data_IF_743981917134
#
_entry.id   IF_743981917134
#
_cell.length_a   1.000
_cell.length_b   1.000
_cell.length_c   1.000
_cell.angle_alpha   90.00
_cell.angle_beta   90.00
_cell.angle_gamma   90.00
#
_symmetry.space_group_name_H-M   'P 1'
#
loop_
_entity.id
_entity.type
_entity.pdbx_description
1 polymer ?
#
# COMPACT_ATOMS: atom_id res chain seq x y z
N UNK A 1 -12.34 -17.94 0.65
CA UNK A 1 -12.70 -16.96 -0.22
C UNK A 1 -11.12 -17.44 -1.15
N UNK A 2 -11.33 -17.68 -2.46
CA UNK A 2 -10.22 -17.64 -3.08
C UNK A 2 -9.48 -16.73 -3.18
N UNK A 3 -8.21 -16.57 -3.27
CA UNK A 3 -7.39 -15.26 -3.36
C UNK A 3 -7.46 -15.10 -4.99
N UNK A 4 -7.55 -13.76 -5.46
CA UNK A 4 -7.27 -13.92 -6.88
C UNK A 4 -5.87 -13.24 -7.28
N UNK A 5 -5.21 -13.68 -8.16
CA UNK A 5 -3.51 -13.34 -8.42
C UNK A 5 -4.21 -12.16 -9.40
N UNK A 6 -3.37 -10.86 -9.31
CA UNK A 6 -3.85 -9.72 -9.99
C UNK A 6 -2.30 -9.75 -10.89
N UNK A 7 -2.44 -9.63 -11.59
CA UNK A 7 -1.31 -8.97 -13.05
C UNK A 7 -1.58 -7.29 -12.57
N UNK A 8 -0.41 -6.85 -12.30
CA UNK A 8 -0.21 -5.45 -12.84
C UNK A 8 0.24 -5.06 -13.44
N UNK A 9 -0.29 -4.19 -14.91
CA UNK A 9 0.48 -3.61 -15.53
C UNK A 9 1.22 -2.01 -15.72
N UNK A 10 2.34 -2.31 -15.36
CA UNK A 10 3.12 -1.23 -15.40
C UNK A 10 3.60 -0.70 -16.40
N UNK A 11 3.50 0.70 -16.59
CA UNK A 11 3.77 1.40 -18.11
C UNK A 11 5.46 0.89 -18.06
N UNK A 12 6.04 1.13 -18.94
CA UNK A 12 6.95 0.54 -19.47
C UNK A 12 8.50 1.09 -18.81
N UNK A 13 8.07 2.26 -18.90
CA UNK A 13 8.58 3.71 -18.17
C UNK A 13 8.84 3.60 -16.86
N UNK A 14 8.54 3.26 -16.38
CA UNK A 14 7.55 3.63 -14.44
C UNK A 14 7.52 1.61 -13.41
N UNK A 15 7.99 1.95 -12.63
CA UNK A 15 8.03 0.83 -12.06
C UNK A 15 7.40 1.26 -10.38
N UNK A 16 6.60 2.37 -10.53
CA UNK A 16 5.99 2.88 -9.46
C UNK A 16 4.49 3.79 -10.19
N UNK A 17 3.59 3.30 -9.86
CA UNK A 17 2.58 3.86 -10.45
C UNK A 17 1.58 4.12 -9.40
N UNK A 18 1.00 5.26 -9.60
CA UNK A 18 -0.33 5.70 -8.46
C UNK A 18 -1.98 5.35 -9.04
N UNK A 19 -2.31 4.85 -8.46
CA UNK A 19 -3.67 4.42 -8.83
C UNK A 19 -4.92 5.13 -7.70
N UNK A 20 -6.06 5.69 -8.71
CA UNK A 20 -7.47 6.15 -7.63
C UNK A 20 -8.28 4.76 -7.79
N UNK A 21 -8.54 4.80 -6.19
CA UNK A 21 -9.43 3.93 -5.95
C UNK A 21 -10.34 4.57 -5.93
N UNK A 22 -11.71 5.12 -6.70
CA UNK A 22 -12.64 6.03 -5.77
C UNK A 22 -13.69 4.65 -5.35
N UNK A 23 -13.42 3.40 -5.29
CA UNK A 23 -14.31 2.76 -4.88
C UNK A 23 -13.85 1.05 -4.78
N UNK A 24 -13.79 0.39 -3.07
CA UNK A 24 -13.18 -0.34 -3.25
C UNK A 24 -13.94 -1.67 -3.83
N UNK A 25 -14.12 -2.02 -5.16
CA UNK A 25 -15.00 -3.19 -5.56
C UNK A 25 -13.74 -4.11 -5.83
N UNK A 26 -12.83 -4.30 -5.56
CA UNK A 26 -11.68 -5.83 -5.89
C UNK A 26 -12.27 -6.51 -5.06
N UNK A 27 -12.09 -7.96 -5.41
CA UNK A 27 -12.30 -9.18 -4.56
C UNK A 27 -10.91 -9.26 -3.67
N UNK A 28 -10.67 -10.00 -2.55
CA UNK A 28 -9.80 -10.51 -2.24
C UNK A 28 -8.40 -11.17 -3.34
N UNK A 29 -7.59 -10.28 -3.23
CA UNK A 29 -6.41 -10.18 -4.34
C UNK A 29 -5.02 -9.88 -3.77
N UNK A 30 -4.14 -10.41 -4.64
CA UNK A 30 -2.38 -10.49 -4.41
C UNK A 30 -1.95 -10.07 -5.38
N UNK A 31 -0.63 -9.53 -5.27
CA UNK A 31 -0.23 -8.87 -6.60
C UNK A 31 1.87 -8.76 -6.19
N UNK A 32 2.55 -8.86 -7.38
CA UNK A 32 3.59 -8.66 -6.71
C UNK A 32 4.36 -7.71 -6.34
N UNK A 33 3.59 -6.00 -6.49
CA UNK A 33 3.94 -5.10 -6.04
C UNK A 33 3.99 -5.06 -4.49
N UNK A 34 4.81 -3.91 -4.00
CA UNK A 34 4.25 -3.07 -2.79
C UNK A 34 3.37 -2.48 -3.29
N UNK A 35 2.27 -2.02 -1.97
CA UNK A 35 1.54 -0.56 -2.16
C UNK A 35 0.96 0.09 -0.91
N UNK A 36 0.99 1.44 -1.44
CA UNK A 36 0.73 2.04 0.06
C UNK A 36 -0.09 2.75 -0.33
N UNK A 37 -1.62 2.67 0.32
CA UNK A 37 -2.49 3.01 0.15
C UNK A 37 -2.92 4.38 1.43
N UNK A 38 -3.41 5.06 0.81
CA UNK A 38 -3.92 6.26 1.25
C UNK A 38 -5.50 6.17 1.39
N UNK A 39 -5.90 5.93 2.61
CA UNK A 39 -7.61 6.30 2.28
C UNK A 39 -8.09 7.93 2.37
N UNK A 40 -8.81 8.20 1.46
CA UNK A 40 -9.41 9.57 1.05
C UNK A 40 -10.38 10.18 1.45
N UNK A 41 -11.19 8.68 1.89
CA UNK A 41 -12.67 9.52 2.11
C UNK A 41 -13.32 7.90 2.88
N UNK A 42 -14.86 8.23 3.45
CA UNK A 42 -15.33 7.12 3.84
C UNK A 42 -14.87 6.14 4.95
N UNK A 43 -14.94 4.90 5.04
CA UNK A 43 -14.85 3.69 6.44
C UNK A 43 -14.84 2.69 6.08
N UNK A 44 -14.87 1.52 6.46
CA UNK A 44 -14.70 0.13 6.20
C UNK A 44 -13.72 -1.00 6.73
N UNK A 45 -13.64 -2.14 6.39
CA UNK A 45 -13.25 -3.00 6.67
C UNK A 45 -11.71 -3.53 5.71
N UNK A 46 -10.93 -4.23 6.31
CA UNK A 46 -9.34 -3.93 5.54
C UNK A 46 -9.19 -5.24 5.93
N UNK A 47 -8.59 -6.38 5.43
CA UNK A 47 -8.26 -8.03 5.05
C UNK A 47 -6.54 -7.66 4.81
N UNK A 48 -6.06 -8.11 5.54
CA UNK A 48 -4.40 -7.61 4.94
C UNK A 48 -4.27 -9.34 5.58
N UNK A 49 -3.51 -10.26 4.67
CA UNK A 49 -2.91 -11.54 5.15
C UNK A 49 -4.33 -12.50 6.25
N UNK A 50 -3.91 -12.67 7.11
CA UNK A 50 -4.85 -13.18 7.90
C UNK A 50 -5.74 -12.15 8.83
N UNK A 51 -5.33 -11.23 8.62
CA UNK A 51 -5.39 -9.86 9.96
C UNK A 51 -7.10 -9.43 9.41
N UNK A 52 -7.76 -8.81 10.24
CA UNK A 52 -9.08 -8.07 9.91
C UNK A 52 -8.53 -6.74 10.82
N UNK A 53 -8.65 -5.62 10.68
CA UNK A 53 -9.05 -4.35 11.15
C UNK A 53 -9.58 -2.92 10.51
N UNK A 54 -10.66 -2.43 11.12
CA UNK A 54 -11.52 -1.24 10.83
C UNK A 54 -10.11 -0.13 10.17
N UNK A 55 -11.01 0.56 9.08
CA UNK A 55 -10.27 1.77 8.28
C UNK A 55 -10.50 3.40 8.06
N UNK A 56 -10.41 4.11 8.14
CA UNK A 56 -10.92 5.63 7.92
C UNK A 56 -10.52 6.56 7.20
N UNK A 57 -11.21 7.94 6.73
CA UNK A 57 -9.97 8.30 6.12
C UNK A 57 -8.89 8.82 7.00
N UNK A 58 -8.19 9.15 6.39
CA UNK A 58 -6.85 9.69 7.29
C UNK A 58 -5.61 8.36 7.50
N UNK A 59 -6.45 7.41 7.49
CA UNK A 59 -4.87 6.28 7.61
C UNK A 59 -4.33 6.11 6.43
N UNK A 60 -3.11 5.47 7.11
CA UNK A 60 -2.55 4.73 5.81
C UNK A 60 -2.14 3.17 5.74
N UNK A 61 -2.05 2.94 5.01
CA UNK A 61 -1.95 0.84 5.00
C UNK A 61 -0.11 0.98 3.83
N UNK A 62 0.78 0.39 3.98
CA UNK A 62 1.46 -0.15 3.65
C UNK A 62 1.21 -2.29 3.50
N UNK A 63 1.23 -2.62 2.42
CA UNK A 63 1.26 -3.89 2.18
C UNK A 63 2.20 -4.41 1.20
N UNK A 64 2.94 -5.28 1.94
CA UNK A 64 3.77 -6.27 0.82
C UNK A 64 3.45 -6.84 -0.06
N UNK A 65 4.73 -7.19 -1.07
CA UNK A 65 4.44 -8.24 -2.25
C UNK A 65 4.29 -9.37 -1.86
N UNK A 66 2.75 -9.79 -2.74
CA UNK A 66 2.24 -11.36 -2.57
C UNK A 66 1.60 -11.39 -1.44
N UNK A 67 1.05 -9.86 -0.46
CA UNK A 67 0.35 -10.31 0.62
C UNK A 67 -1.08 -10.23 0.12
N UNK A 68 -1.65 -11.30 0.53
CA UNK A 68 -3.29 -11.23 0.22
C UNK A 68 -4.41 -9.95 0.68
N UNK A 69 -4.96 -8.99 0.23
CA UNK A 69 -5.67 -8.12 1.20
C UNK A 69 -7.07 -7.83 0.10
N UNK A 70 -7.87 -6.92 0.91
CA UNK A 70 -9.20 -6.65 0.38
C UNK A 70 -9.26 -5.41 1.22
N UNK A 71 -9.88 -4.24 0.50
CA UNK A 71 -10.50 -3.26 1.41
C UNK A 71 -12.16 -3.57 1.31
N UNK A 72 -13.21 -3.24 2.02
CA UNK A 72 -14.78 -3.18 1.73
C UNK A 72 -14.85 -1.97 2.63
N UNK A 73 -16.22 -1.46 1.65
CA UNK A 73 -16.71 -0.24 2.01
C UNK A 73 -17.58 -0.30 2.96
N UNK A 74 -17.99 0.53 4.09
CA UNK A 74 -18.92 0.32 4.42
C UNK A 74 -20.13 1.39 4.45
N UNK A 75 -20.60 0.66 2.69
CA UNK A 75 -21.43 1.72 2.29
C UNK A 75 -22.96 1.88 3.19
N UNK A 76 -22.78 2.63 3.41
CA UNK A 76 -24.44 3.22 3.74
C UNK A 76 -25.20 3.91 2.44
N UNK A 77 -25.85 3.34 2.13
CA UNK A 77 -26.95 3.84 0.97
C UNK A 77 -27.84 5.03 1.46
N UNK A 78 -26.92 6.12 1.18
CA UNK A 78 -27.70 7.44 1.68
C UNK A 78 -28.77 7.61 0.49
N UNK A 79 -30.15 7.84 0.99
CA UNK A 79 -30.98 7.75 -0.66
C UNK A 79 -30.89 8.43 -1.45
N UNK A 80 -30.24 10.02 -0.94
CA UNK A 80 -30.16 11.50 -1.73
C UNK A 80 -29.14 11.41 -2.28
N UNK A 81 -28.01 11.08 -1.74
CA UNK A 81 -26.66 11.24 -2.77
C UNK A 81 -26.34 10.13 -3.00
N UNK A 82 -26.55 9.41 -3.35
CA UNK A 82 -25.80 7.70 -3.74
C UNK A 82 -25.30 7.08 -2.68
N UNK A 83 -24.43 5.87 -3.44
CA UNK A 83 -23.47 5.24 -2.60
C UNK A 83 -22.58 6.31 -2.31
N UNK A 84 -22.22 7.00 -0.85
CA UNK A 84 -20.81 7.49 -0.25
C UNK A 84 -19.85 6.28 -0.33
N UNK A 85 -19.25 5.82 -1.12
CA UNK A 85 -18.10 5.05 -1.67
C UNK A 85 -16.65 5.45 -0.79
N UNK A 86 -15.87 4.75 -0.27
CA UNK A 86 -15.23 4.54 0.44
C UNK A 86 -14.04 4.89 -1.12
N UNK A 87 -13.01 5.54 -0.45
CA UNK A 87 -12.16 6.34 -1.41
C UNK A 87 -10.61 6.12 -0.87
N UNK A 88 -9.41 5.64 -2.34
CA UNK A 88 -8.31 5.84 -1.66
C UNK A 88 -7.21 6.07 -3.01
N UNK A 89 -6.10 6.13 -2.62
CA UNK A 89 -4.98 6.42 -3.55
C UNK A 89 -3.79 5.21 -3.33
N UNK A 90 -3.52 4.70 -3.99
CA UNK A 90 -2.72 3.88 -4.20
C UNK A 90 -1.28 4.00 -4.57
N UNK A 91 -0.45 3.73 -4.18
CA UNK A 91 1.04 3.82 -4.74
C UNK A 91 1.74 2.57 -4.90
N UNK A 92 1.72 1.73 -5.64
CA UNK A 92 2.03 0.29 -6.39
C UNK A 92 3.39 0.55 -7.10
N UNK A 93 4.83 -0.50 -6.21
CA UNK A 93 5.35 -0.25 -7.00
C UNK A 93 6.29 -1.54 -6.46
N UNK A 94 7.07 -2.29 -7.87
CA UNK A 94 8.15 -3.31 -8.10
C UNK A 94 9.14 -3.63 -7.31
N UNK A 95 9.47 -4.69 -6.78
CA UNK A 95 10.46 -5.34 -6.14
C UNK A 95 11.83 -4.29 -6.79
N UNK A 96 11.87 -4.88 -8.01
CA UNK A 96 13.31 -5.25 -8.82
C UNK A 96 13.20 -3.46 -8.78
N UNK A 97 12.76 -2.20 -8.11
CA UNK A 97 13.37 -0.87 -7.78
C UNK A 97 14.49 -0.86 -6.97
N UNK A 98 14.80 -1.83 -6.63
CA UNK A 98 15.58 -2.43 -5.30
C UNK A 98 17.06 -2.59 -5.54
N UNK A 99 18.35 -2.67 -5.20
CA UNK A 99 19.20 -3.67 -5.21
C UNK A 99 18.62 -4.91 -5.13
N UNK A 100 19.50 -6.27 -5.56
CA UNK A 100 18.91 -7.50 -5.07
C UNK A 100 19.49 -7.36 -3.44
N UNK A 101 20.95 -6.99 -3.46
CA UNK A 101 21.21 -7.17 -1.72
C UNK A 101 21.21 -5.94 -0.84
N UNK A 102 20.10 -5.42 -1.39
CA UNK A 102 19.69 -4.27 -0.45
C UNK A 102 19.82 -4.36 1.31
N UNK A 103 19.75 -5.49 1.58
CA UNK A 103 19.85 -5.91 3.07
C UNK A 103 21.33 -5.85 3.59
N UNK A 104 22.24 -5.68 2.72
CA UNK A 104 24.16 -5.79 2.86
C UNK A 104 24.67 -3.85 3.03
N UNK A 105 23.48 -3.47 2.16
CA UNK A 105 23.48 -1.80 1.66
C UNK A 105 23.06 -1.15 2.81
N UNK A 106 24.20 -0.10 4.05
CA UNK A 106 23.82 0.61 5.00
C UNK A 106 22.90 1.42 4.89
N UNK A 107 22.73 2.30 3.46
CA UNK A 107 21.83 3.63 3.23
C UNK A 107 20.54 2.86 2.93
N UNK A 108 20.26 1.52 2.53
CA UNK A 108 18.64 0.84 2.44
C UNK A 108 18.52 -0.13 3.47
N UNK A 109 19.31 -0.30 4.40
CA UNK A 109 18.62 -0.86 5.93
C UNK A 109 17.47 -0.18 6.13
N UNK A 110 17.05 0.67 6.62
CA UNK A 110 16.12 1.28 7.18
C UNK A 110 14.61 1.37 6.13
N UNK A 111 14.83 1.27 5.07
CA UNK A 111 13.56 0.65 3.85
C UNK A 111 13.55 -1.21 3.77
N UNK A 112 14.75 -1.97 3.96
CA UNK A 112 14.45 -2.78 4.20
C UNK A 112 13.68 -3.52 5.27
N UNK A 113 14.16 -3.01 6.29
CA UNK A 113 13.26 -3.04 7.45
C UNK A 113 11.56 -2.71 7.34
N UNK A 114 11.28 -1.66 6.40
CA UNK A 114 10.06 -1.49 6.12
C UNK A 114 9.49 -2.25 5.09
N UNK A 115 10.22 -2.66 4.13
CA UNK A 115 10.04 -3.54 3.33
C UNK A 115 9.40 -4.79 4.42
N UNK A 116 10.37 -5.74 5.05
CA UNK A 116 10.00 -6.77 6.06
C UNK A 116 8.71 -6.73 6.65
N UNK A 117 8.54 -5.59 7.57
CA UNK A 117 7.91 -5.45 8.05
C UNK A 117 6.06 -5.45 7.68
N UNK A 118 5.98 -4.75 6.12
CA UNK A 118 4.81 -4.92 5.46
C UNK A 118 4.61 -6.17 5.38
N UNK A 119 5.67 -7.11 4.79
CA UNK A 119 4.82 -8.56 5.05
C UNK A 119 4.11 -9.00 5.95
N UNK A 120 3.50 -7.99 7.23
CA UNK A 120 2.57 -8.40 7.96
C UNK A 120 1.96 -7.38 7.67
N UNK A 121 1.59 -6.53 7.02
CA UNK A 121 0.74 -5.34 6.44
C UNK A 121 0.90 -4.17 7.61
N UNK A 122 0.97 -3.01 7.30
CA UNK A 122 1.48 -1.81 8.49
C UNK A 122 0.43 -0.60 7.96
N UNK A 123 0.07 -0.42 9.58
CA UNK A 123 -1.32 0.73 9.82
C UNK A 123 -0.24 1.58 9.95
N UNK A 124 -0.72 3.13 9.68
CA UNK A 124 0.18 4.35 10.12
C UNK A 124 -1.06 5.13 10.38
N UNK A 125 -0.92 5.84 11.34
CA UNK A 125 -2.60 6.61 11.72
C UNK A 125 -1.63 7.99 12.77
N UNK A 126 -1.03 8.61 11.78
CA UNK A 126 0.02 9.92 11.82
C UNK A 126 -0.60 10.92 10.80
N UNK A 127 -1.64 12.25 11.21
CA UNK A 127 -2.34 12.80 10.62
C UNK A 127 -1.39 13.55 9.42
N UNK A 128 -0.13 14.21 10.24
CA UNK A 128 0.79 14.74 9.60
C UNK A 128 1.50 14.08 8.44
N UNK A 129 1.94 12.75 8.38
CA UNK A 129 2.30 12.22 7.86
C UNK A 129 1.33 11.93 6.59
N UNK A 130 0.26 11.52 7.27
CA UNK A 130 -1.36 11.38 5.86
C UNK A 130 -1.21 12.85 5.35
N UNK A 131 -1.01 13.54 5.53
CA UNK A 131 -1.57 15.16 4.66
C UNK A 131 0.03 15.01 3.43
N UNK A 132 1.19 14.94 4.43
CA UNK A 132 2.14 14.93 3.60
C UNK A 132 2.50 13.70 2.38
N UNK A 133 1.80 12.66 2.58
CA UNK A 133 1.99 11.52 1.67
C UNK A 133 1.13 12.17 0.63
N UNK A 134 -0.25 12.41 0.93
CA UNK A 134 -1.17 13.23 0.08
C UNK A 134 -0.88 13.76 -1.00
N UNK A 135 0.19 15.08 -0.45
CA UNK A 135 1.13 16.28 -1.54
C UNK A 135 1.93 15.37 -2.36
N UNK A 136 2.54 14.48 -1.70
CA UNK A 136 3.82 13.69 -2.09
C UNK A 136 3.40 12.67 -3.60
N UNK A 137 1.95 12.13 -3.13
CA UNK A 137 1.54 11.18 -4.43
C UNK A 137 1.01 12.26 -6.10
N UNK A 138 0.87 13.43 -5.25
CA UNK A 138 0.36 14.35 -6.27
C UNK A 138 1.40 15.06 -7.37
N UNK A 139 2.47 15.41 -6.40
CA UNK A 139 3.77 15.24 -7.05
C UNK A 139 4.64 14.52 -7.93
N UNK A 140 4.05 13.16 -7.73
CA UNK A 140 5.04 12.07 -8.20
C UNK A 140 4.42 11.84 -9.39
N UNK A 141 2.99 12.23 -10.00
CA UNK A 141 2.48 12.13 -11.16
C UNK A 141 3.26 13.35 -12.30
N UNK A 142 3.88 14.51 -11.45
CA UNK A 142 4.01 15.57 -12.26
C UNK A 142 5.63 15.43 -12.38
N UNK A 143 6.07 14.33 -12.21
CA UNK A 143 7.85 14.33 -12.44
C UNK A 143 8.00 13.17 -13.11
N UNK A 144 8.86 13.04 -13.80
CA UNK A 144 9.15 11.63 -14.77
C UNK A 144 10.58 11.02 -14.54
N UNK A 145 10.98 9.81 -14.73
CA UNK A 145 11.99 9.32 -14.32
C UNK A 145 13.18 9.79 -13.56
N UNK A 146 14.39 9.88 -13.44
CA UNK A 146 15.19 10.26 -12.15
C UNK A 146 14.52 10.98 -10.98
N UNK A 147 13.45 12.09 -11.33
CA UNK A 147 13.05 12.94 -10.67
C UNK A 147 11.53 12.05 -9.71
N UNK A 148 11.04 11.16 -10.54
CA UNK A 148 10.22 10.23 -10.07
C UNK A 148 10.79 9.64 -8.76
N UNK A 149 11.90 8.70 -9.10
CA UNK A 149 12.47 7.97 -8.09
C UNK A 149 12.85 8.86 -6.70
N UNK A 150 13.30 10.12 -7.10
CA UNK A 150 14.01 10.73 -5.68
C UNK A 150 12.46 11.00 -5.27
N UNK A 151 11.15 11.51 -5.45
CA UNK A 151 10.20 11.17 -5.11
C UNK A 151 9.65 10.27 -4.30
N UNK A 152 9.92 8.97 -4.65
CA UNK A 152 9.70 8.07 -4.19
C UNK A 152 10.26 7.58 -3.28
N UNK A 153 11.70 7.45 -3.10
CA UNK A 153 12.42 7.19 -2.18
C UNK A 153 12.19 8.32 -0.92
N UNK A 154 11.51 9.53 -1.05
CA UNK A 154 11.36 10.82 0.29
C UNK A 154 10.08 10.08 0.64
N UNK A 155 8.90 9.37 -0.04
CA UNK A 155 8.31 8.85 0.30
C UNK A 155 8.64 7.79 1.63
N UNK A 156 9.08 6.93 0.80
CA UNK A 156 9.78 5.81 1.91
C UNK A 156 10.25 6.02 2.94
N UNK A 157 11.41 7.01 2.81
CA UNK A 157 12.27 7.36 4.06
C UNK A 157 11.12 7.73 4.98
N UNK A 158 10.11 8.92 4.78
CA UNK A 158 9.09 8.91 5.21
C UNK A 158 8.37 8.54 6.19
N UNK A 159 8.10 7.16 5.67
CA UNK A 159 7.29 6.07 6.24
C UNK A 159 8.45 5.32 7.53
N UNK A 160 9.52 4.99 6.53
CA UNK A 160 10.35 4.52 7.86
C UNK A 160 11.00 5.82 9.52
N UNK A 161 10.24 7.08 9.19
CA UNK A 161 10.90 7.44 10.22
C UNK A 161 9.19 7.74 10.88
N UNK A 162 8.58 7.14 11.09
CA UNK A 162 6.85 7.50 11.62
C UNK A 162 6.99 6.20 12.16
N UNK A 163 6.70 6.47 13.64
CA UNK A 163 6.58 5.99 15.17
C UNK A 163 5.16 5.50 15.67
N UNK A 164 4.25 5.78 15.04
CA UNK A 164 2.88 5.50 15.08
C UNK A 164 2.53 4.59 14.02
N UNK A 165 2.82 3.65 14.42
CA UNK A 165 2.45 1.99 13.25
C UNK A 165 1.67 1.19 14.23
N UNK A 166 0.97 0.45 13.60
CA UNK A 166 0.63 -0.99 14.14
C UNK A 166 0.75 -2.23 12.94
N UNK A 167 1.15 -3.51 13.35
CA UNK A 167 0.95 -4.63 12.32
C UNK A 167 -0.88 -4.81 12.04
N UNK A 168 -1.09 -5.39 10.88
CA UNK A 168 -2.04 -5.70 10.65
C UNK A 168 -2.34 -7.55 10.46
N UNK A 169 -1.56 -8.03 10.35
CA UNK A 169 -1.76 -9.36 10.14
C UNK A 169 -0.68 -9.88 11.35
N UNK A 170 -0.80 -11.16 12.44
CA UNK A 170 0.45 -11.45 13.20
C UNK A 170 1.10 -12.87 12.66
N UNK A 171 0.53 -13.15 11.18
CA UNK A 171 1.41 -14.29 10.39
C UNK A 171 1.86 -13.15 9.34
N UNK A 172 3.38 -13.50 9.01
CA UNK A 172 3.98 -12.97 7.63
C UNK A 172 3.59 -14.12 6.61
N UNK A 173 3.21 -12.80 5.45
CA UNK A 173 3.17 -13.46 4.56
C UNK A 173 4.48 -13.50 3.33
N UNK A 174 5.13 -14.75 3.43
CA UNK A 174 6.08 -14.41 2.72
C UNK A 174 6.05 -15.37 1.31
N UNK A 175 6.86 -15.30 0.58
CA UNK A 175 6.72 -15.73 -1.22
C UNK A 175 7.26 -17.17 -0.86
N UNK A 176 7.59 -17.49 -0.28
CA UNK A 176 8.69 -19.06 0.28
C UNK A 176 7.43 -20.08 0.64
N UNK A 177 6.18 -19.48 0.93
CA UNK A 177 4.72 -20.42 1.83
C UNK A 177 3.64 -20.55 0.63
N UNK A 178 4.86 -20.65 -0.78
CA UNK A 178 3.60 -21.20 -1.57
C UNK A 178 4.46 -22.26 -2.29
N UNK A 179 4.68 -23.39 -1.52
CA UNK A 179 4.65 -24.21 -1.82
C UNK A 179 3.42 -24.90 -2.70
N UNK A 180 3.45 -25.26 -4.30
CA UNK A 180 2.15 -25.86 -4.80
C UNK A 180 2.32 -27.29 -4.03
N UNK A 181 0.46 -27.33 -3.59
CA UNK A 181 0.50 -28.86 -2.99
C UNK A 181 0.42 -29.57 -4.44
#
# INVERSE_FOLDING_TARGET
>A
MPILERKIIHDRTTLCSRILSPRFVLPRHKHAEYEIMLFTGGSGKQFVGEGVCDYKEGDIAMIGSNVPHLHLCNAKLNPTMGLEASAGVALQFHPTIFPMSMEKLPDYLPIYGLLQKSQYGIRFYDKNLYEELLQRFQELERVEHTARLIHFFQILERLCQCKKTNILSNVAYNSSNLLPE
#
